data_IF_229112574766
#
_entry.id   IF_229112574766
#
_cell.length_a   1.000
_cell.length_b   1.000
_cell.length_c   1.000
_cell.angle_alpha   90.00
_cell.angle_beta   90.00
_cell.angle_gamma   90.00
#
_symmetry.space_group_name_H-M   'P 1'
#
loop_
_entity.id
_entity.type
_entity.pdbx_description
1 polymer ?
#
# COMPACT_ATOMS: atom_id res chain seq x y z
N UNK A 1 -12.60 8.61 1.92
CA UNK A 1 -12.03 9.23 3.19
C UNK A 1 -12.79 8.52 4.42
N UNK A 2 -14.17 9.22 4.76
CA UNK A 2 -14.10 8.93 6.28
C UNK A 2 -14.17 7.23 6.44
N UNK A 3 -14.37 6.03 5.61
CA UNK A 3 -14.16 4.95 5.65
C UNK A 3 -12.70 4.78 6.34
N UNK A 4 -11.47 5.24 5.71
CA UNK A 4 -10.24 4.51 5.27
C UNK A 4 -9.91 5.54 7.20
N UNK A 5 -10.35 6.45 7.18
CA UNK A 5 -9.88 7.05 8.88
C UNK A 5 -10.77 6.13 9.64
N UNK A 6 -12.38 5.67 9.91
CA UNK A 6 -12.71 5.16 10.92
C UNK A 6 -12.35 4.14 10.60
N UNK A 7 -11.68 2.98 9.45
CA UNK A 7 -10.95 1.80 9.64
C UNK A 7 -9.25 2.26 10.31
N UNK A 8 -8.74 3.37 10.20
CA UNK A 8 -7.20 3.44 10.71
C UNK A 8 -7.75 3.42 12.53
N UNK A 9 -8.75 4.34 13.06
CA UNK A 9 -9.16 4.71 14.61
C UNK A 9 -9.42 3.58 15.15
N UNK A 10 -9.88 2.48 14.39
CA UNK A 10 -10.29 0.85 14.93
C UNK A 10 -8.89 0.41 15.05
N UNK A 11 -8.05 0.43 14.02
CA UNK A 11 -6.71 -0.02 13.95
C UNK A 11 -5.86 0.54 15.10
N UNK A 12 -5.82 1.75 15.32
CA UNK A 12 -5.52 2.13 17.24
C UNK A 12 -6.14 1.36 17.72
N UNK A 13 -7.24 1.34 17.97
CA UNK A 13 -8.00 0.50 19.08
C UNK A 13 -7.42 -0.45 19.62
N UNK A 14 -7.48 -1.38 18.33
CA UNK A 14 -7.19 -2.99 18.64
C UNK A 14 -5.63 -2.52 18.98
N UNK A 15 -4.26 -1.97 18.37
CA UNK A 15 -3.38 -2.25 18.76
C UNK A 15 -2.92 -1.78 20.33
N UNK A 16 -3.68 -0.42 20.94
CA UNK A 16 -3.55 -0.23 22.08
C UNK A 16 -3.98 -1.23 22.65
N UNK A 17 -4.93 -2.17 22.31
CA UNK A 17 -5.75 -3.32 23.38
C UNK A 17 -4.59 -4.36 23.05
N UNK A 18 -3.57 -4.73 22.15
CA UNK A 18 -2.47 -5.70 21.86
C UNK A 18 -3.22 -6.86 21.31
N UNK A 19 -4.28 -6.49 20.53
CA UNK A 19 -4.72 -7.28 19.64
C UNK A 19 -3.92 -7.59 18.39
N UNK A 20 -3.60 -6.22 17.57
CA UNK A 20 -2.24 -5.98 16.88
C UNK A 20 -0.66 -6.45 16.86
N UNK A 21 -0.04 -7.20 16.43
CA UNK A 21 1.09 -7.32 16.95
C UNK A 21 1.72 -6.56 16.25
N UNK A 22 3.19 -6.59 16.37
CA UNK A 22 4.46 -5.69 15.26
C UNK A 22 4.13 -4.26 15.33
N UNK A 23 5.11 -3.62 14.56
CA UNK A 23 4.18 -2.01 14.14
C UNK A 23 3.30 -1.81 14.00
N UNK A 24 2.97 -0.43 13.63
CA UNK A 24 1.38 -0.28 13.18
C UNK A 24 1.76 1.70 12.91
N UNK A 25 1.38 1.37 11.71
CA UNK A 25 1.71 2.78 10.22
C UNK A 25 0.54 3.53 10.35
N UNK A 26 -0.24 4.31 10.90
CA UNK A 26 -1.85 4.73 10.39
C UNK A 26 -1.36 5.85 9.22
N UNK A 27 -2.76 5.66 8.91
CA UNK A 27 -3.05 7.00 7.46
C UNK A 27 -3.50 7.89 7.81
N UNK A 28 -3.67 8.06 9.05
CA UNK A 28 -4.55 9.04 9.80
C UNK A 28 -3.96 10.66 9.24
N UNK A 29 -4.72 11.14 8.25
CA UNK A 29 -4.13 12.65 7.86
C UNK A 29 -3.94 12.82 6.47
N UNK A 30 -3.92 11.54 5.67
CA UNK A 30 -3.60 11.44 4.13
C UNK A 30 -4.24 10.73 3.63
N UNK A 31 -5.46 11.04 4.38
CA UNK A 31 -6.56 10.16 3.14
C UNK A 31 -7.38 10.74 1.79
N UNK A 32 -7.44 11.75 2.11
CA UNK A 32 -6.81 12.56 0.76
C UNK A 32 -6.18 12.56 -0.75
N UNK A 33 -4.85 11.65 -0.25
CA UNK A 33 -3.90 11.44 -1.25
C UNK A 33 -4.42 10.08 -1.73
N UNK A 34 -4.89 9.12 -0.68
CA UNK A 34 -5.34 7.35 -0.71
C UNK A 34 -6.79 7.55 -2.08
N UNK A 35 -8.03 8.46 -1.88
CA UNK A 35 -8.70 8.81 -2.31
C UNK A 35 -8.70 9.32 -3.48
N UNK A 36 -7.96 10.72 -3.66
CA UNK A 36 -7.91 11.27 -4.58
C UNK A 36 -7.18 10.52 -6.08
N UNK A 37 -5.66 9.88 -5.67
CA UNK A 37 -5.51 9.47 -6.41
C UNK A 37 -6.19 8.15 -7.48
N UNK A 38 -6.70 7.44 -6.14
CA UNK A 38 -7.26 6.20 -6.74
C UNK A 38 -8.20 6.53 -7.56
N UNK A 39 -8.72 7.86 -7.74
CA UNK A 39 -10.16 8.03 -8.91
C UNK A 39 -9.51 8.20 -10.30
N UNK A 40 -8.02 8.49 -10.41
CA UNK A 40 -7.14 8.74 -11.53
C UNK A 40 -7.24 7.21 -11.76
N UNK A 41 -6.64 6.29 -11.79
CA UNK A 41 -6.60 5.47 -11.99
C UNK A 41 -7.00 3.98 -12.44
N UNK A 42 -6.76 3.37 -13.33
CA UNK A 42 -7.70 2.05 -13.78
C UNK A 42 -7.52 0.76 -13.11
N UNK A 43 -8.63 0.19 -13.07
CA UNK A 43 -8.48 -1.38 -12.02
C UNK A 43 -7.33 -1.88 -12.61
N UNK A 44 -6.99 -2.03 -13.39
CA UNK A 44 -5.92 -2.73 -13.80
C UNK A 44 -4.58 -1.89 -13.53
N UNK A 45 -4.46 -1.16 -13.33
CA UNK A 45 -3.20 -0.22 -13.08
C UNK A 45 -2.38 -1.08 -11.91
N UNK A 46 -1.34 -0.70 -11.42
CA UNK A 46 -0.30 -0.81 -10.49
C UNK A 46 -0.14 -0.12 -9.58
N UNK A 47 -0.14 -0.28 -8.09
CA UNK A 47 0.09 0.81 -7.21
C UNK A 47 0.99 0.26 -6.31
N UNK A 48 2.30 0.53 -5.92
CA UNK A 48 3.31 0.61 -5.04
C UNK A 48 3.02 1.63 -4.09
N UNK A 49 3.05 0.98 -2.45
CA UNK A 49 2.59 1.76 -1.74
C UNK A 49 3.65 1.87 -0.60
N UNK A 50 3.93 2.22 0.44
CA UNK A 50 5.01 2.48 1.54
C UNK A 50 4.16 1.28 2.52
N UNK A 51 4.98 1.45 3.78
CA UNK A 51 4.32 0.73 5.13
C UNK A 51 3.09 1.87 5.59
N UNK A 52 2.61 2.64 5.10
CA UNK A 52 1.54 3.55 5.42
C UNK A 52 0.54 3.26 4.37
N UNK A 53 -0.16 1.88 3.56
CA UNK A 53 -0.29 1.62 2.82
C UNK A 53 -1.73 1.08 3.03
N UNK A 54 -2.56 1.04 4.67
CA UNK A 54 -4.09 0.56 4.26
C UNK A 54 -5.24 1.62 4.24
N UNK A 55 -4.91 2.73 3.82
CA UNK A 55 -5.94 3.61 2.94
C UNK A 55 -5.80 3.43 1.76
N UNK A 56 -4.60 3.23 0.73
CA UNK A 56 -4.52 2.94 -0.50
C UNK A 56 -4.96 1.79 -0.78
N UNK A 57 -4.60 0.56 0.46
CA UNK A 57 -5.31 -0.94 -0.21
C UNK A 57 -7.12 -0.61 0.15
N UNK A 58 -7.45 -0.02 0.64
CA UNK A 58 -9.18 0.48 0.75
C UNK A 58 -9.50 1.43 -0.02
N UNK A 59 -8.89 1.87 -0.65
CA UNK A 59 -9.54 2.87 -1.62
C UNK A 59 -9.65 2.24 -3.22
N UNK A 60 -8.36 0.96 -3.30
CA UNK A 60 -8.06 0.01 -4.62
C UNK A 60 -9.07 -0.96 -4.31
N UNK A 61 -9.87 -1.02 -3.48
CA UNK A 61 -10.83 -2.05 -3.25
C UNK A 61 -10.57 -3.33 -2.51
N UNK A 62 -9.42 -3.31 -2.02
CA UNK A 62 -9.28 -4.86 -1.02
C UNK A 62 -10.28 -4.56 0.41
N UNK A 63 -10.40 -5.78 0.68
CA UNK A 63 -12.12 -5.68 1.63
C UNK A 63 -11.70 -5.39 2.94
N UNK A 64 -12.21 -4.57 4.00
CA UNK A 64 -11.44 -4.61 4.79
C UNK A 64 -11.76 -4.92 5.92
N UNK A 65 -12.52 -6.36 6.00
CA UNK A 65 -12.34 -7.46 6.93
C UNK A 65 -11.05 -8.47 6.79
N UNK A 66 -10.46 -8.40 5.31
CA UNK A 66 -9.28 -9.13 5.05
C UNK A 66 -8.19 -8.31 5.21
N UNK A 67 -7.98 -6.72 5.54
CA UNK A 67 -7.50 -6.26 6.29
C UNK A 67 -6.82 -6.07 7.48
N UNK A 68 -8.04 -6.27 8.28
CA UNK A 68 -8.55 -6.36 9.18
C UNK A 68 -7.55 -7.49 9.70
N UNK A 69 -7.86 -8.75 9.37
CA UNK A 69 -7.58 -10.33 9.53
C UNK A 69 -5.98 -10.46 9.54
N UNK A 70 -5.56 -9.70 8.43
CA UNK A 70 -4.33 -9.58 8.20
C UNK A 70 -3.24 -9.00 9.69
N UNK A 71 -4.27 -7.86 9.86
CA UNK A 71 -3.44 -7.03 11.28
C UNK A 71 -3.11 -7.85 12.14
N UNK A 72 -4.65 -8.73 11.98
CA UNK A 72 -4.79 -9.31 13.21
C UNK A 72 -4.01 -11.14 13.44
N UNK A 73 -3.53 -10.73 12.62
CA UNK A 73 -2.68 -12.06 11.88
C UNK A 73 -3.12 -13.35 11.73
N UNK A 74 -4.29 -13.13 11.16
CA UNK A 74 -5.49 -14.39 10.64
C UNK A 74 -5.07 -15.03 9.67
N UNK A 75 -5.74 -15.86 9.29
CA UNK A 75 -5.16 -16.76 7.95
C UNK A 75 -6.03 -16.00 6.48
N UNK A 76 -7.45 -15.51 7.29
CA UNK A 76 -8.07 -14.84 5.88
C UNK A 76 -7.34 -13.37 5.84
N UNK A 77 -6.21 -12.82 6.03
CA UNK A 77 -5.68 -11.57 5.63
C UNK A 77 -5.18 -11.80 4.30
N UNK A 78 -5.13 -10.92 3.41
CA UNK A 78 -4.60 -10.99 2.07
C UNK A 78 -2.89 -11.53 2.07
N UNK A 79 -1.92 -11.70 3.02
CA UNK A 79 -1.13 -12.45 2.98
C UNK A 79 -0.72 -13.28 4.29
N UNK A 80 -2.08 -14.09 4.48
CA UNK A 80 -2.37 -14.90 5.59
C UNK A 80 -2.21 -14.47 6.88
N UNK A 81 -2.16 -13.22 7.39
CA UNK A 81 -1.73 -12.95 8.65
C UNK A 81 -0.06 -12.68 9.13
N UNK A 82 0.67 -13.02 8.01
CA UNK A 82 2.33 -12.50 8.19
C UNK A 82 2.82 -11.29 7.67
N UNK A 83 1.76 -10.44 6.99
CA UNK A 83 2.41 -9.34 6.37
C UNK A 83 2.12 -8.50 7.55
N UNK A 84 0.96 -8.45 8.55
CA UNK A 84 0.45 -7.69 9.57
C UNK A 84 0.04 -6.35 8.89
N UNK A 85 0.76 -4.92 9.56
CA UNK A 85 0.52 -3.57 9.38
C UNK A 85 0.98 -3.26 8.31
N UNK A 86 1.99 -3.37 7.69
CA UNK A 86 3.18 -3.01 7.02
C UNK A 86 3.57 -3.89 5.71
N UNK A 87 2.94 -5.22 5.47
CA UNK A 87 3.29 -5.74 3.83
C UNK A 87 1.57 -6.23 3.88
N UNK A 88 0.69 -5.55 3.21
CA UNK A 88 -0.42 -5.48 2.72
C UNK A 88 -0.15 -5.89 1.12
N UNK A 89 -0.55 -7.03 0.26
CA UNK A 89 -0.59 -7.31 -0.63
C UNK A 89 -1.75 -8.10 -1.32
N UNK A 90 -2.63 -7.53 -2.36
CA UNK A 90 -3.23 -8.15 -3.02
C UNK A 90 -3.07 -8.24 -4.86
N UNK A 91 -2.91 -8.70 -5.26
CA UNK A 91 -2.40 -9.43 -6.90
C UNK A 91 -3.75 -9.40 -7.51
N UNK A 92 -4.84 -9.12 -7.38
CA UNK A 92 -6.45 -9.25 -7.69
C UNK A 92 -6.56 -8.15 -8.06
N UNK A 93 -6.37 -7.06 -7.17
CA UNK A 93 -6.23 -5.45 -7.59
C UNK A 93 -4.94 -5.00 -7.83
N UNK A 94 -3.69 -5.69 -8.16
CA UNK A 94 -2.34 -5.07 -8.71
C UNK A 94 -2.22 -3.70 -7.96
N UNK A 95 -2.18 -4.45 -6.13
CA UNK A 95 -1.73 -3.99 -4.97
C UNK A 95 -0.72 -4.44 -4.48
N UNK A 96 0.54 -4.02 -4.91
CA UNK A 96 1.75 -4.34 -4.56
C UNK A 96 2.37 -3.34 -3.04
N UNK A 97 1.80 -3.75 -2.36
CA UNK A 97 1.58 -2.51 -0.95
C UNK A 97 2.86 -3.25 0.12
N UNK A 98 3.05 -2.60 0.89
CA UNK A 98 3.61 -2.42 2.28
C UNK A 98 4.98 -2.70 2.07
N UNK A 99 5.63 -1.78 1.63
CA UNK A 99 7.10 -1.73 1.84
C UNK A 99 7.24 -1.10 3.00
N UNK A 100 8.28 -1.41 3.52
CA UNK A 100 8.64 -1.25 5.22
C UNK A 100 10.19 -0.55 4.88
N UNK A 101 10.71 -0.70 3.73
CA UNK A 101 11.98 -0.37 3.08
C UNK A 101 11.80 1.23 2.91
N UNK A 102 12.35 2.03 3.26
CA UNK A 102 12.36 3.48 2.91
C UNK A 102 12.92 2.96 1.65
N UNK A 103 12.08 4.05 0.18
CA UNK A 103 12.67 3.83 -1.03
C UNK A 103 12.38 2.63 -1.83
N UNK A 104 12.60 1.65 -0.89
CA UNK A 104 12.12 0.25 -1.46
C UNK A 104 11.23 -0.24 -3.04
N UNK A 105 9.79 0.51 -2.73
CA UNK A 105 9.02 0.33 -3.11
C UNK A 105 9.25 0.66 -5.17
N UNK A 106 10.24 2.15 -4.99
CA UNK A 106 10.50 2.80 -6.13
C UNK A 106 11.19 2.16 -7.81
N UNK A 107 11.86 0.99 -7.40
CA UNK A 107 12.48 0.38 -8.49
C UNK A 107 11.66 -0.90 -8.72
N UNK A 108 10.32 -1.11 -7.84
CA UNK A 108 9.37 -1.85 -7.72
C UNK A 108 8.67 -1.80 -8.81
N UNK A 109 7.91 -0.39 -8.87
CA UNK A 109 7.39 0.37 -9.40
C UNK A 109 7.89 0.47 -11.30
N UNK A 110 9.28 1.04 -11.24
CA UNK A 110 9.67 1.04 -12.49
C UNK A 110 9.61 -0.12 -13.25
N UNK A 111 10.28 -1.38 -12.08
CA UNK A 111 9.74 -2.56 -13.41
C UNK A 111 8.83 -2.94 -13.70
N UNK A 112 7.48 -2.98 -12.67
CA UNK A 112 5.86 -3.22 -13.16
C UNK A 112 5.45 -1.92 -14.72
N UNK A 113 6.06 -0.75 -14.71
CA UNK A 113 5.87 0.07 -15.38
C UNK A 113 6.70 -0.40 -16.81
N UNK A 114 7.98 -0.65 -16.86
CA UNK A 114 8.73 -1.58 -18.11
C UNK A 114 7.80 -2.76 -18.38
N UNK A 115 7.96 -3.66 -17.43
CA UNK A 115 6.81 -4.84 -17.92
C UNK A 115 6.04 -4.52 -18.68
N UNK A 116 4.69 -3.54 -18.08
CA UNK A 116 3.69 -3.56 -19.05
C UNK A 116 4.23 -2.84 -20.31
N UNK A 117 4.91 -1.75 -20.83
CA UNK A 117 5.50 -1.10 -21.85
C UNK A 117 6.18 -2.53 -22.59
N UNK A 118 7.14 -3.13 -22.30
CA UNK A 118 7.30 -4.20 -23.40
C UNK A 118 6.19 -5.37 -23.85
N UNK A 119 5.29 -5.45 -22.63
CA UNK A 119 4.17 -6.20 -23.24
C UNK A 119 3.02 -5.36 -24.13
N UNK A 120 2.88 -4.17 -24.30
CA UNK A 120 2.38 -3.30 -24.87
C UNK A 120 1.15 -3.05 -24.07
N UNK A 121 0.71 -3.54 -22.57
CA UNK A 121 -0.63 -3.19 -22.35
C UNK A 121 -0.73 -1.68 -21.60
N UNK A 122 -1.95 -0.76 -22.24
CA UNK A 122 -1.94 0.49 -22.12
C UNK A 122 -2.43 0.46 -20.16
N UNK A 123 -1.15 0.39 -19.85
CA UNK A 123 -1.45 0.74 -18.58
C UNK A 123 -0.51 1.34 -17.65
N UNK A 124 -0.67 2.11 -16.40
CA UNK A 124 0.26 2.76 -15.82
C UNK A 124 0.09 1.75 -14.21
N UNK A 125 1.74 2.51 -13.58
CA UNK A 125 1.75 2.15 -11.99
C UNK A 125 1.96 3.26 -11.43
N UNK A 126 1.30 3.56 -10.27
CA UNK A 126 0.94 4.49 -8.96
C UNK A 126 2.39 4.14 -8.31
N UNK A 127 3.60 4.56 -7.97
CA UNK A 127 4.19 4.72 -7.08
C UNK A 127 4.09 6.07 -5.57
N UNK A 128 3.61 5.51 -4.46
CA UNK A 128 3.11 5.85 -3.47
C UNK A 128 4.65 5.97 -2.51
N UNK A 129 5.30 7.67 -2.08
CA UNK A 129 6.61 7.39 -1.65
C UNK A 129 6.74 8.75 -0.29
N UNK A 130 6.64 8.65 0.57
CA UNK A 130 7.06 9.93 1.63
C UNK A 130 8.47 10.48 0.60
N UNK A 131 8.25 12.10 1.36
CA UNK A 131 9.44 12.77 1.42
C UNK A 131 10.69 12.07 1.72
N UNK A 132 11.16 11.74 2.79
CA UNK A 132 12.42 11.02 3.32
C UNK A 132 12.89 9.96 1.99
N UNK A 133 12.28 9.26 1.63
CA UNK A 133 12.34 8.29 0.77
C UNK A 133 13.25 9.25 -0.71
N UNK A 134 13.18 10.51 -0.57
CA UNK A 134 13.75 11.91 -2.00
C UNK A 134 15.35 11.68 -1.62
N UNK A 135 15.78 11.13 -0.18
CA UNK A 135 17.40 10.88 0.11
C UNK A 135 18.36 9.47 0.16
N UNK A 136 16.89 8.60 -0.58
CA UNK A 136 17.64 7.18 -0.93
C UNK A 136 18.04 7.02 -1.77
N UNK A 137 19.04 6.25 -2.29
CA UNK A 137 19.89 6.01 -3.61
C UNK A 137 18.70 5.33 -4.53
N UNK A 138 17.64 4.66 -4.25
CA UNK A 138 16.89 4.27 -4.96
C UNK A 138 15.69 5.13 -5.64
N UNK A 139 16.08 6.39 -4.64
CA UNK A 139 14.96 7.51 -5.80
C UNK A 139 16.00 7.97 -6.66
N UNK A 140 17.08 8.35 -6.81
CA UNK A 140 17.91 8.91 -8.07
C UNK A 140 18.04 7.69 -9.15
N UNK A 141 17.85 6.46 -8.95
CA UNK A 141 18.27 5.55 -9.85
C UNK A 141 17.14 5.61 -10.67
N UNK A 142 15.71 5.40 -9.47
CA UNK A 142 14.49 5.29 -10.34
C UNK A 142 13.95 6.30 -11.26
N UNK A 143 14.64 7.23 -11.10
CA UNK A 143 13.99 8.37 -11.64
C UNK A 143 15.11 8.60 -13.15
N UNK A 144 15.95 8.20 -13.23
CA UNK A 144 17.11 7.87 -14.30
C UNK A 144 16.74 6.87 -15.40
N UNK A 145 15.45 5.79 -14.66
CA UNK A 145 15.07 4.75 -15.30
C UNK A 145 13.95 4.89 -16.19
#
# INVERSE_FOLDING_TARGET
>A
MLRIRRFEEKCAEAYSAGQIRGFLHLYIGEEAVAAGAMQALAPDDAIVATYREHGHALARGVPADVLMAEMYGKREGCSRGRGGSMHVFDAHTRFYGGNAIVGGGLPVAVGLALADQMLKRPRVTACFFGDGAVAEGEFHESMNL
#
